data_IF_442248387753
#
_entry.id   IF_442248387753
#
_cell.length_a   1.000
_cell.length_b   1.000
_cell.length_c   1.000
_cell.angle_alpha   90.00
_cell.angle_beta   90.00
_cell.angle_gamma   90.00
#
_symmetry.space_group_name_H-M   'P 1'
#
loop_
_entity.id
_entity.type
_entity.pdbx_description
1 polymer ?
#
# COMPACT_ATOMS: atom_id res chain seq x y z
N UNK A 1 -1.19 9.85 -13.90
CA UNK A 1 -2.36 9.08 -14.00
C UNK A 1 -2.01 8.01 -12.69
N UNK A 2 -1.66 6.60 -12.69
CA UNK A 2 -1.62 5.90 -11.70
C UNK A 2 -1.56 6.60 -10.20
N UNK A 3 -0.13 7.56 -10.55
CA UNK A 3 0.28 8.28 -9.29
C UNK A 3 -0.71 8.67 -8.69
N UNK A 4 -1.31 10.06 -9.22
CA UNK A 4 -2.70 10.69 -8.91
C UNK A 4 -3.74 10.22 -8.42
N UNK A 5 -3.68 9.63 -9.31
CA UNK A 5 -5.15 8.43 -8.64
C UNK A 5 -5.19 7.40 -7.73
N UNK A 6 -3.69 7.42 -6.77
CA UNK A 6 -3.57 6.50 -5.88
C UNK A 6 -2.89 7.39 -4.76
N UNK A 7 -1.89 8.20 -5.34
CA UNK A 7 -1.20 8.67 -3.96
C UNK A 7 -2.33 9.85 -2.79
N UNK A 8 -3.34 10.61 -3.57
CA UNK A 8 -4.05 11.55 -2.73
C UNK A 8 -5.32 10.31 -1.98
N UNK A 9 -6.09 9.66 -2.18
CA UNK A 9 -6.75 8.92 -1.78
C UNK A 9 -5.91 8.13 -0.93
N UNK A 10 -5.29 7.04 -0.88
CA UNK A 10 -4.25 6.33 -0.05
C UNK A 10 -3.94 7.03 0.77
N UNK A 11 -3.04 8.68 1.03
CA UNK A 11 -2.74 9.08 1.79
C UNK A 11 -4.08 9.96 2.46
N UNK A 12 -5.51 9.90 2.41
CA UNK A 12 -6.46 10.48 2.83
C UNK A 12 -6.37 9.61 3.79
N UNK A 13 -6.97 8.21 3.31
CA UNK A 13 -7.14 6.85 4.25
C UNK A 13 -6.06 6.67 5.31
N UNK A 14 -4.88 7.05 5.59
CA UNK A 14 -3.50 7.27 5.85
C UNK A 14 -3.93 8.29 7.25
N UNK A 15 -3.66 9.56 6.59
CA UNK A 15 -4.09 10.87 7.44
C UNK A 15 -5.31 10.79 8.51
N UNK A 16 -6.71 10.04 7.62
CA UNK A 16 -7.94 9.84 8.97
C UNK A 16 -7.42 8.79 10.10
N UNK A 17 -6.40 8.25 10.22
CA UNK A 17 -5.65 7.42 11.42
C UNK A 17 -5.31 8.71 12.55
N UNK A 18 -5.49 8.68 13.59
CA UNK A 18 -5.41 8.99 14.87
C UNK A 18 -3.79 9.14 15.17
N UNK A 19 -3.58 7.37 15.07
CA UNK A 19 -2.49 6.74 15.26
C UNK A 19 -0.76 6.77 14.36
N UNK A 20 -1.56 7.55 13.03
CA UNK A 20 -0.57 7.44 12.06
C UNK A 20 -0.25 8.65 11.77
N UNK A 21 1.46 8.47 11.77
CA UNK A 21 1.91 10.30 11.20
C UNK A 21 3.27 10.04 10.25
N UNK A 22 3.78 10.79 9.85
CA UNK A 22 5.01 10.98 9.01
C UNK A 22 4.83 9.61 7.60
N UNK A 23 3.62 10.55 7.04
CA UNK A 23 3.43 9.52 6.21
C UNK A 23 3.76 10.29 4.46
N UNK A 24 4.84 9.35 4.01
CA UNK A 24 5.48 9.87 2.42
C UNK A 24 5.16 8.30 2.12
N UNK A 25 4.49 8.82 0.59
CA UNK A 25 4.00 7.88 -0.13
C UNK A 25 5.08 8.79 -1.84
N UNK A 26 5.29 7.65 -2.68
CA UNK A 26 5.88 7.78 -4.05
C UNK A 26 5.48 6.60 -4.75
N UNK A 27 5.15 7.20 -5.81
CA UNK A 27 5.03 6.05 -6.84
C UNK A 27 6.74 6.22 -7.53
N UNK A 28 7.28 5.09 -7.64
CA UNK A 28 8.28 5.56 -8.81
C UNK A 28 8.78 4.20 -9.54
N UNK A 29 9.11 4.02 -11.00
CA UNK A 29 9.71 2.34 -11.31
C UNK A 29 8.80 1.64 -11.30
N UNK A 30 7.48 2.14 -11.49
CA UNK A 30 6.45 0.86 -11.23
C UNK A 30 6.30 0.57 -10.14
N UNK A 31 6.20 1.31 -9.00
CA UNK A 31 6.34 0.48 -7.34
C UNK A 31 5.80 1.56 -6.78
N UNK A 32 4.88 1.51 -6.45
CA UNK A 32 4.21 1.81 -4.97
C UNK A 32 4.79 2.15 -3.64
N UNK A 33 5.84 2.91 -3.24
CA UNK A 33 5.90 2.91 -1.48
C UNK A 33 5.48 3.94 -1.08
N UNK A 34 5.12 3.23 0.41
CA UNK A 34 4.47 4.15 1.39
C UNK A 34 5.49 3.88 2.63
N UNK A 35 5.93 4.91 3.34
CA UNK A 35 6.60 5.12 5.09
C UNK A 35 5.68 5.97 5.33
N UNK A 36 5.16 5.20 7.06
CA UNK A 36 4.49 6.00 7.86
C UNK A 36 4.64 5.45 9.21
N UNK A 37 5.00 6.44 10.29
CA UNK A 37 4.79 5.96 11.91
C UNK A 37 3.44 5.96 12.10
N UNK A 38 3.55 4.64 12.82
CA UNK A 38 2.12 4.04 13.93
C UNK A 38 2.06 3.93 14.91
N UNK A 39 2.22 4.75 16.11
CA UNK A 39 2.21 4.76 17.43
C UNK A 39 3.95 5.32 17.63
N UNK A 40 4.72 5.72 16.69
CA UNK A 40 6.01 5.58 16.79
C UNK A 40 6.62 4.42 16.29
N UNK A 41 6.21 3.61 15.56
CA UNK A 41 6.84 2.49 15.24
C UNK A 41 6.64 2.27 13.45
N UNK A 42 8.06 2.96 13.01
CA UNK A 42 8.25 2.85 11.58
C UNK A 42 7.62 1.68 11.04
N UNK A 43 6.48 2.01 9.80
CA UNK A 43 6.49 1.27 8.56
C UNK A 43 6.53 1.63 7.67
N UNK A 44 6.76 0.33 6.20
CA UNK A 44 7.81 0.40 5.11
C UNK A 44 6.65 -0.48 4.23
N UNK A 45 6.02 0.15 3.42
CA UNK A 45 5.13 -0.96 2.93
C UNK A 45 5.52 -0.66 0.49
N UNK A 46 5.48 -2.12 0.16
CA UNK A 46 5.77 -1.31 -1.34
C UNK A 46 4.39 -2.41 -2.00
N UNK A 47 4.16 -1.55 -3.12
CA UNK A 47 3.48 -2.59 -3.85
C UNK A 47 4.26 -2.64 -5.64
N UNK A 48 4.51 -3.22 -6.51
CA UNK A 48 5.56 -3.58 -7.53
C UNK A 48 4.43 -3.98 -8.69
N UNK A 49 4.75 -3.54 -9.58
CA UNK A 49 4.48 -3.76 -10.91
C UNK A 49 5.30 -4.33 -12.00
N UNK A 50 5.88 -5.20 -11.82
CA UNK A 50 7.45 -5.65 -12.87
C UNK A 50 7.38 -5.17 -14.45
N UNK A 51 5.45 -5.31 -14.99
CA UNK A 51 5.44 -5.43 -16.10
C UNK A 51 4.75 -4.10 -16.35
N UNK A 52 5.23 -2.95 -15.91
CA UNK A 52 4.52 -1.44 -16.01
C UNK A 52 3.50 -1.60 -16.19
N UNK A 53 2.36 -2.32 -16.16
CA UNK A 53 0.82 -2.74 -16.33
C UNK A 53 0.05 -3.29 -15.36
N UNK A 54 -0.96 -2.87 -15.31
CA UNK A 54 -2.14 -3.48 -14.05
C UNK A 54 -1.86 -5.39 -14.13
N UNK A 55 -1.32 -5.62 -15.83
CA UNK A 55 -1.58 -6.98 -16.54
C UNK A 55 -0.41 -7.82 -15.89
N UNK A 56 -0.31 -8.26 -15.05
CA UNK A 56 1.05 -9.34 -14.97
C UNK A 56 1.47 -9.78 -12.93
N UNK A 57 2.37 -10.47 -13.26
CA UNK A 57 2.74 -10.80 -11.56
C UNK A 57 2.88 -9.40 -10.88
N UNK A 58 2.43 -9.49 -9.88
CA UNK A 58 2.41 -8.21 -8.95
C UNK A 58 2.48 -8.70 -7.17
N UNK A 59 3.61 -7.67 -6.99
CA UNK A 59 3.93 -7.92 -5.47
C UNK A 59 3.67 -7.10 -4.84
N UNK A 60 3.57 -7.49 -3.47
CA UNK A 60 2.89 -6.67 -2.23
C UNK A 60 4.12 -7.03 -0.80
N UNK A 61 4.65 -6.27 -0.09
CA UNK A 61 5.23 -6.39 1.00
C UNK A 61 5.03 -5.45 1.77
N UNK A 62 5.54 -5.82 2.95
CA UNK A 62 5.04 -4.71 4.46
C UNK A 62 6.02 -4.82 5.10
N UNK A 63 6.66 -4.12 5.92
CA UNK A 63 7.62 -4.42 7.09
C UNK A 63 7.02 -3.34 8.41
N UNK A 64 7.82 -3.92 9.52
CA UNK A 64 7.75 -2.77 10.66
C UNK A 64 9.33 -2.75 10.93
N UNK A 65 9.35 -1.58 11.98
CA UNK A 65 10.79 -1.81 12.59
C UNK A 65 12.42 -1.23 11.63
N UNK A 66 11.84 -0.81 10.54
CA UNK A 66 12.62 -0.31 9.49
C UNK A 66 13.80 -1.90 9.15
N UNK A 67 12.80 -3.12 9.20
CA UNK A 67 13.62 -4.34 8.80
C UNK A 67 13.08 -4.38 7.31
N UNK A 68 14.15 -4.60 6.32
CA UNK A 68 13.70 -4.70 4.90
C UNK A 68 12.70 -5.82 4.80
N UNK A 69 11.44 -5.09 3.80
CA UNK A 69 10.55 -6.15 3.72
C UNK A 69 10.96 -7.69 3.21
N UNK A 70 10.68 -8.36 3.92
CA UNK A 70 11.69 -9.70 3.65
C UNK A 70 10.64 -10.81 3.16
N UNK A 71 8.92 -10.59 3.00
CA UNK A 71 8.26 -11.59 2.30
C UNK A 71 7.40 -10.69 1.20
N UNK A 72 7.84 -11.50 0.33
CA UNK A 72 6.67 -10.81 -0.82
C UNK A 72 5.50 -11.59 -1.43
N UNK A 73 4.51 -10.89 -1.22
CA UNK A 73 2.75 -11.55 -1.36
C UNK A 73 2.16 -11.52 -2.44
N UNK A 74 1.30 -12.25 -3.32
CA UNK A 74 0.58 -12.03 -4.32
C UNK A 74 -0.11 -10.79 -4.18
N UNK A 75 -0.27 -10.22 -4.74
CA UNK A 75 -1.16 -8.85 -5.22
C UNK A 75 -2.08 -8.81 -6.34
N UNK A 76 -3.33 -8.65 -5.53
CA UNK A 76 -4.39 -7.72 -7.34
C UNK A 76 -4.77 -9.72 -8.07
N UNK A 77 -4.65 -10.30 -7.75
CA UNK A 77 -4.29 -11.98 -8.17
C UNK A 77 -5.73 -11.71 -8.81
N UNK A 78 -7.06 -11.34 -8.43
CA UNK A 78 -8.55 -11.89 -8.78
C UNK A 78 -8.81 -11.05 -9.65
N UNK A 79 -8.56 -9.60 -9.78
CA UNK A 79 -8.85 -8.20 -10.79
C UNK A 79 -8.26 -9.01 -12.07
N UNK A 80 -9.19 -8.81 -12.96
CA UNK A 80 -8.74 -9.41 -14.36
C UNK A 80 -8.47 -7.69 -15.36
N UNK A 81 -9.20 -6.62 -14.67
CA UNK A 81 -8.92 -5.42 -15.20
C UNK A 81 -8.36 -4.44 -14.02
N UNK A 82 -7.55 -4.29 -13.66
CA UNK A 82 -7.15 -3.42 -12.48
C UNK A 82 -7.20 -1.78 -12.58
N UNK A 83 -7.27 -1.30 -11.46
CA UNK A 83 -7.21 0.03 -11.93
C UNK A 83 -6.54 0.89 -10.44
N UNK A 84 -6.21 2.25 -10.44
CA UNK A 84 -5.67 3.17 -9.57
C UNK A 84 -6.88 2.47 -8.35
N UNK A 85 -8.04 2.78 -8.04
CA UNK A 85 -8.81 2.36 -7.27
C UNK A 85 -8.69 0.93 -6.64
N UNK A 86 -8.27 -0.05 -7.46
CA UNK A 86 -8.52 -1.84 -6.80
C UNK A 86 -6.81 -1.54 -6.56
N UNK A 87 -5.72 -0.55 -6.49
CA UNK A 87 -4.46 -0.83 -5.76
C UNK A 87 -4.54 0.03 -4.38
N UNK A 88 -5.21 0.87 -4.32
CA UNK A 88 -5.71 2.09 -2.80
C UNK A 88 -6.66 0.54 -2.34
N UNK A 89 -7.81 0.54 -2.85
CA UNK A 89 -8.44 -0.78 -1.82
C UNK A 89 -7.51 -1.89 -1.48
N UNK A 90 -7.00 -2.76 -2.27
CA UNK A 90 -5.64 -3.68 -1.67
C UNK A 90 -4.52 -3.36 -1.03
N UNK A 91 -3.98 -2.32 -0.99
CA UNK A 91 -3.13 -1.76 0.14
C UNK A 91 -4.07 -1.81 1.05
N UNK A 92 -4.98 -0.64 1.27
CA UNK A 92 -5.94 -0.58 2.43
C UNK A 92 -6.48 -1.79 3.39
N UNK A 93 -6.78 -2.85 2.26
CA UNK A 93 -6.71 -4.55 2.79
C UNK A 93 -6.07 -4.96 3.50
N UNK A 94 -4.65 -4.89 3.06
CA UNK A 94 -3.36 -5.44 3.26
C UNK A 94 -3.09 -5.29 4.87
N UNK A 95 -2.81 -3.59 5.06
CA UNK A 95 -3.02 -2.73 6.33
C UNK A 95 -3.55 -2.97 7.16
N UNK A 96 -4.91 -3.07 6.77
CA UNK A 96 -5.96 -3.52 7.61
C UNK A 96 -5.82 -4.81 8.35
N UNK A 97 -5.76 -6.05 7.28
CA UNK A 97 -4.96 -7.74 7.84
C UNK A 97 -3.89 -7.68 8.53
N UNK A 98 -3.16 -6.53 8.99
CA UNK A 98 -1.94 -6.39 9.76
C UNK A 98 -2.16 -5.44 10.99
N UNK A 99 -3.93 -5.45 11.20
CA UNK A 99 -3.84 -4.32 12.28
C UNK A 99 -3.19 -2.68 11.97
N UNK A 100 -2.94 -2.48 10.93
CA UNK A 100 -2.26 -1.50 10.71
C UNK A 100 -3.71 -0.16 10.63
N UNK A 101 -4.62 -0.54 10.18
CA UNK A 101 -5.58 0.33 10.23
C UNK A 101 -6.91 -0.57 10.60
N UNK A 102 -7.72 0.40 11.34
CA UNK A 102 -9.08 -1.11 11.59
C UNK A 102 -9.59 -1.60 10.15
N UNK A 103 -10.31 -3.07 10.28
CA UNK A 103 -10.91 -3.48 9.37
C UNK A 103 -12.45 -2.93 9.58
N UNK A 104 -12.72 -2.55 8.34
CA UNK A 104 -13.92 -1.69 8.22
C UNK A 104 -14.94 -3.19 8.62
N UNK A 105 -16.26 -2.89 9.55
CA UNK A 105 -17.29 -3.15 9.87
C UNK A 105 -18.18 -3.22 8.95
N UNK A 106 -18.75 -3.81 7.42
CA UNK A 106 -19.50 -3.76 7.13
C UNK A 106 -20.78 -3.42 7.60
#
# INVERSE_FOLDING_TARGET
MMEEDVIPPLQAILESQDDISDIDLSFQDDKLEGFFLKKSIPYSFWAFFPTGNLTGAKGFSISSHGSGPSTVEPFLVDERKPTANHVVFWVEKRLAAQGIIPVWNQ
#
